data_IF_999310095556
#
_entry.id   IF_999310095556
#
_cell.length_a   1.000
_cell.length_b   1.000
_cell.length_c   1.000
_cell.angle_alpha   90.00
_cell.angle_beta   90.00
_cell.angle_gamma   90.00
#
_symmetry.space_group_name_H-M   'P 1'
#
loop_
_entity.id
_entity.type
_entity.pdbx_description
1 polymer ?
#
# COMPACT_ATOMS: atom_id res chain seq x y z
N UNK A 1 -3.17 17.81 -10.15
CA UNK A 1 -2.96 17.44 -8.77
C UNK A 1 -3.93 16.09 -8.61
N UNK A 2 -3.90 14.89 -9.72
CA UNK A 2 -4.25 13.80 -9.73
C UNK A 2 -3.98 12.76 -8.43
N UNK A 3 -4.95 11.80 -8.36
CA UNK A 3 -5.23 11.25 -7.52
C UNK A 3 -3.72 9.38 -7.75
N UNK A 4 -3.12 9.69 -7.15
CA UNK A 4 -1.84 8.81 -7.21
C UNK A 4 -2.21 7.62 -6.57
N UNK A 5 -2.31 6.73 -7.56
CA UNK A 5 -1.82 5.05 -7.54
C UNK A 5 -0.77 4.77 -7.07
N UNK A 6 -0.14 3.40 -6.64
CA UNK A 6 1.11 2.65 -6.25
C UNK A 6 1.70 2.99 -7.85
N UNK A 7 2.87 3.52 -7.87
CA UNK A 7 3.74 3.29 -9.14
C UNK A 7 4.13 1.85 -8.91
N UNK A 8 3.94 1.22 -8.14
CA UNK A 8 4.61 -0.34 -8.34
C UNK A 8 3.67 -0.78 -8.67
N UNK A 9 3.82 -2.29 -9.75
CA UNK A 9 3.20 -3.41 -9.56
C UNK A 9 2.43 -3.86 -8.39
N UNK A 10 1.41 -4.20 -8.50
CA UNK A 10 0.19 -4.70 -7.42
C UNK A 10 0.71 -6.29 -7.92
N UNK A 11 1.83 -6.84 -7.60
CA UNK A 11 1.85 -8.90 -8.23
C UNK A 11 1.97 -8.99 -6.31
N UNK A 12 1.41 -9.63 -6.18
CA UNK A 12 1.69 -10.14 -4.71
C UNK A 12 2.87 -11.54 -4.58
N UNK A 13 3.45 -11.73 -5.77
CA UNK A 13 3.98 -13.21 -6.07
C UNK A 13 5.55 -12.86 -5.88
N UNK A 14 5.66 -11.54 -5.93
CA UNK A 14 7.57 -11.04 -6.00
C UNK A 14 7.95 -10.67 -5.08
N UNK A 15 8.65 -11.38 -4.69
CA UNK A 15 9.91 -11.69 -3.62
C UNK A 15 10.63 -9.90 -3.84
N UNK A 16 10.82 -9.55 -4.86
CA UNK A 16 11.55 -7.88 -4.58
C UNK A 16 10.63 -6.89 -4.31
N UNK A 17 9.11 -6.76 -4.87
CA UNK A 17 8.19 -6.21 -4.51
C UNK A 17 8.36 -5.80 -3.16
N UNK A 18 8.09 -6.68 -2.14
CA UNK A 18 8.17 -6.95 -0.98
C UNK A 18 9.38 -6.25 -0.44
N UNK A 19 10.67 -6.34 -0.92
CA UNK A 19 12.10 -5.99 -0.68
C UNK A 19 12.07 -4.24 -1.09
N UNK A 20 11.21 -4.43 -2.14
CA UNK A 20 11.79 -2.55 -2.17
C UNK A 20 10.46 -1.95 -1.91
N UNK A 21 9.29 -2.44 -1.42
CA UNK A 21 8.28 -1.85 -0.51
C UNK A 21 8.67 -1.71 0.54
N UNK A 22 9.20 -2.75 1.37
CA UNK A 22 10.02 -2.50 2.72
C UNK A 22 11.68 -0.96 2.96
N UNK A 23 12.26 -1.56 1.65
CA UNK A 23 13.12 -0.22 1.76
C UNK A 23 12.48 1.22 1.51
N UNK A 24 11.64 1.45 1.14
CA UNK A 24 10.81 2.87 0.74
C UNK A 24 10.10 3.04 2.02
N UNK A 25 9.52 2.33 2.63
CA UNK A 25 8.69 2.78 3.75
C UNK A 25 9.26 2.90 5.11
N UNK A 26 9.62 4.28 5.62
CA UNK A 26 9.98 4.77 6.83
C UNK A 26 9.76 4.08 7.58
N UNK A 27 10.66 3.63 8.83
CA UNK A 27 10.81 3.41 10.22
C UNK A 27 10.08 4.07 10.60
N UNK A 28 8.68 4.68 10.84
CA UNK A 28 8.02 4.96 12.05
C UNK A 28 7.06 3.89 12.65
N UNK A 29 6.33 4.55 13.95
CA UNK A 29 5.31 3.90 14.18
C UNK A 29 3.78 3.72 13.39
N UNK A 30 3.32 4.47 12.74
CA UNK A 30 2.40 4.58 11.69
C UNK A 30 2.40 3.25 10.67
N UNK A 31 3.58 3.00 10.32
CA UNK A 31 4.22 2.37 8.98
C UNK A 31 4.53 0.76 10.32
N UNK A 32 4.52 0.53 11.37
CA UNK A 32 4.93 -0.42 12.21
C UNK A 32 3.94 -1.85 11.14
N UNK A 33 2.63 -1.62 11.53
CA UNK A 33 2.42 -3.12 10.86
C UNK A 33 2.32 -3.43 9.24
N UNK A 34 2.17 -1.91 8.39
CA UNK A 34 2.59 -2.66 6.87
C UNK A 34 4.11 -3.14 6.74
N UNK A 35 4.89 -2.46 7.11
CA UNK A 35 6.59 -3.38 7.28
C UNK A 35 6.30 -4.68 8.30
N UNK A 36 5.70 -4.95 9.01
CA UNK A 36 5.50 -6.30 9.51
C UNK A 36 4.68 -7.48 9.08
N UNK A 37 3.96 -6.98 7.90
CA UNK A 37 3.57 -7.46 6.96
C UNK A 37 4.32 -7.92 5.73
N UNK A 38 5.18 -7.04 5.10
CA UNK A 38 5.93 -6.91 4.07
C UNK A 38 7.18 -8.08 3.91
N UNK A 39 7.70 -7.29 5.87
CA UNK A 39 8.40 -8.16 6.08
C UNK A 39 8.49 -10.04 5.64
N UNK A 40 6.89 -10.22 6.69
CA UNK A 40 6.14 -11.66 6.98
C UNK A 40 5.98 -12.31 5.66
N UNK A 41 5.53 -11.28 4.64
CA UNK A 41 5.39 -12.01 3.13
C UNK A 41 6.86 -12.40 2.42
N UNK A 42 7.65 -11.13 2.87
CA UNK A 42 8.94 -11.65 2.28
C UNK A 42 9.75 -12.72 2.63
N UNK A 43 9.83 -13.03 4.17
CA UNK A 43 10.11 -13.88 4.74
C UNK A 43 9.49 -15.57 4.17
N UNK A 44 8.43 -15.59 3.95
CA UNK A 44 7.41 -16.82 3.72
C UNK A 44 8.17 -17.01 2.13
N UNK A 45 8.40 -15.48 0.84
CA UNK A 45 8.79 -16.10 -0.22
C UNK A 45 10.24 -16.59 -0.49
N UNK A 46 10.67 -16.30 0.94
CA UNK A 46 12.30 -16.60 0.50
C UNK A 46 12.32 -18.26 1.13
N UNK A 47 11.60 -18.31 2.18
CA UNK A 47 11.35 -19.85 2.50
C UNK A 47 11.25 -20.88 1.38
N UNK A 48 10.07 -20.48 0.56
CA UNK A 48 9.65 -21.32 -0.50
C UNK A 48 10.93 -21.47 -1.57
N UNK A 49 11.66 -20.69 -1.60
CA UNK A 49 12.99 -20.57 -2.39
C UNK A 49 13.82 -21.39 -2.01
N UNK A 50 13.56 -22.80 -1.75
CA UNK A 50 13.92 -23.75 -1.15
C UNK A 50 15.69 -24.29 -0.60
N UNK A 51 16.01 -23.77 -1.87
CA UNK A 51 17.70 -24.24 -1.71
C UNK A 51 18.84 -22.60 -0.99
N UNK A 52 17.82 -21.72 -0.53
CA UNK A 52 18.88 -20.65 -0.28
C UNK A 52 19.00 -20.11 1.60
N UNK A 53 18.10 -20.02 2.22
CA UNK A 53 17.81 -19.97 3.78
C UNK A 53 17.91 -21.29 4.86
N UNK A 54 18.52 -22.11 4.18
CA UNK A 54 18.86 -23.15 5.31
C UNK A 54 19.95 -22.51 6.58
N UNK A 55 19.93 -21.59 6.18
CA UNK A 55 21.39 -20.83 7.64
C UNK A 55 20.86 -20.03 8.03
N UNK A 56 20.56 -18.48 7.33
CA UNK A 56 19.69 -17.61 7.92
C UNK A 56 18.59 -17.61 8.76
N UNK A 57 18.67 -17.27 9.85
CA UNK A 57 17.64 -17.10 10.61
C UNK A 57 16.57 -15.86 10.22
N UNK A 58 15.19 -15.85 10.68
CA UNK A 58 14.69 -13.94 10.38
C UNK A 58 15.20 -13.09 11.04
N UNK A 59 15.91 -13.25 11.94
CA UNK A 59 16.24 -11.95 12.92
C UNK A 59 17.67 -11.84 11.85
N UNK A 60 18.36 -12.18 11.15
CA UNK A 60 19.68 -12.50 10.51
C UNK A 60 19.44 -11.56 9.40
N UNK A 61 18.30 -12.06 8.83
CA UNK A 61 17.56 -11.35 7.45
C UNK A 61 17.35 -10.14 7.94
N UNK A 62 16.07 -9.36 8.26
CA UNK A 62 15.81 -8.38 9.32
C UNK A 62 16.91 -7.27 9.53
N UNK A 63 18.31 -8.14 9.99
CA UNK A 63 19.32 -7.25 10.11
C UNK A 63 20.11 -6.99 9.07
N UNK A 64 20.18 -7.80 8.03
CA UNK A 64 20.77 -7.48 6.52
C UNK A 64 20.19 -6.53 5.69
N UNK A 65 19.05 -6.17 6.08
CA UNK A 65 17.56 -5.76 5.57
C UNK A 65 17.63 -4.09 5.90
N UNK A 66 18.20 -4.34 7.33
CA UNK A 66 18.09 -2.99 8.10
C UNK A 66 19.94 -2.15 7.64
N UNK A 67 20.59 -3.27 7.43
CA UNK A 67 21.79 -2.44 7.07
C UNK A 67 21.91 -2.01 5.80
N UNK A 68 21.49 -2.70 4.79
CA UNK A 68 20.90 -1.99 2.96
C UNK A 68 19.99 -1.16 2.93
N UNK A 69 19.44 -1.18 3.63
CA UNK A 69 18.21 0.32 3.43
C UNK A 69 18.77 1.35 3.99
N UNK A 70 19.82 1.13 5.41
CA UNK A 70 20.69 2.48 5.42
C UNK A 70 21.64 2.65 4.47
N UNK A 71 22.46 2.67 3.81
CA UNK A 71 23.51 2.46 2.68
C UNK A 71 22.63 2.87 1.51
N UNK A 72 21.42 3.15 1.49
CA UNK A 72 20.89 3.15 -0.26
C UNK A 72 20.79 5.07 -0.31
N UNK A 73 21.16 5.26 -1.44
CA UNK A 73 21.39 6.51 -2.20
C UNK A 73 20.14 6.67 -2.54
N UNK A 74 18.92 7.80 -2.65
CA UNK A 74 17.84 7.47 -3.08
C UNK A 74 17.78 8.67 -4.07
N UNK A 75 18.89 9.53 -4.35
CA UNK A 75 19.06 10.65 -5.39
C UNK A 75 19.08 9.72 -6.54
N UNK A 76 19.96 8.46 -7.29
CA UNK A 76 19.88 7.74 -8.17
C UNK A 76 18.75 7.46 -8.75
N UNK A 77 18.70 7.11 -10.13
CA UNK A 77 18.01 6.13 -10.97
C UNK A 77 17.37 5.30 -10.64
N UNK A 78 16.02 4.77 -10.67
CA UNK A 78 15.39 4.05 -10.10
C UNK A 78 15.39 2.51 -10.39
N UNK A 79 16.37 2.22 -11.19
CA UNK A 79 16.52 0.99 -11.68
C UNK A 79 17.84 0.59 -11.01
N UNK A 80 18.98 1.71 -11.13
CA UNK A 80 19.99 1.60 -10.17
C UNK A 80 19.31 1.25 -8.93
N UNK A 81 18.74 2.16 -8.40
CA UNK A 81 18.54 1.73 -7.06
C UNK A 81 17.45 0.41 -6.85
N UNK A 82 17.09 0.13 -7.42
CA UNK A 82 15.96 -1.06 -7.41
C UNK A 82 17.86 -2.45 -7.43
N UNK A 83 18.52 -2.32 -8.31
CA UNK A 83 19.33 -2.84 -9.06
C UNK A 83 19.91 -3.25 -7.80
N UNK A 84 20.72 -1.95 -7.41
CA UNK A 84 21.67 -2.63 -6.15
C UNK A 84 20.88 -2.83 -5.01
N UNK A 85 19.83 -2.19 -4.61
CA UNK A 85 18.85 -2.86 -3.29
C UNK A 85 18.38 -4.44 -3.20
N UNK A 86 18.63 -5.11 -4.64
CA UNK A 86 18.23 -6.81 -4.75
C UNK A 86 20.02 -6.89 -4.70
N UNK A 87 20.87 -6.45 -5.48
CA UNK A 87 22.27 -7.20 -5.19
C UNK A 87 22.85 -6.93 -4.08
N UNK A 88 22.74 -6.09 -3.64
CA UNK A 88 23.17 -5.99 -2.04
C UNK A 88 22.54 -6.84 -1.50
N UNK A 89 21.12 -7.23 -0.76
CA UNK A 89 20.22 -8.01 -0.57
C UNK A 89 20.65 -9.73 -0.82
N UNK A 90 20.85 -10.17 -1.92
CA UNK A 90 21.40 -11.28 -2.16
C UNK A 90 22.77 -11.48 -1.53
N UNK A 91 23.45 -10.52 -2.25
CA UNK A 91 25.47 -10.90 -1.45
C UNK A 91 25.07 -10.90 -0.16
N UNK A 92 24.02 -9.80 0.46
CA UNK A 92 24.10 -10.34 1.87
C UNK A 92 23.82 -11.87 2.65
N UNK A 93 23.36 -12.15 1.42
CA UNK A 93 22.16 -13.92 1.82
C UNK A 93 23.60 -14.60 1.36
N UNK A 94 24.07 -14.58 0.52
CA UNK A 94 25.33 -15.45 -0.17
C UNK A 94 24.80 -16.08 -1.22
N UNK A 95 24.20 -15.18 -2.11
CA UNK A 95 22.78 -15.24 -3.16
C UNK A 95 23.83 -14.56 -4.88
N UNK A 96 24.01 -15.39 -5.13
CA UNK A 96 24.43 -14.90 -6.75
C UNK A 96 23.21 -14.35 -7.48
N UNK A 97 23.26 -13.19 -8.21
CA UNK A 97 22.40 -12.64 -9.37
C UNK A 97 22.63 -12.56 -10.47
N UNK A 98 23.54 -13.44 -11.00
CA UNK A 98 23.70 -13.61 -12.69
C UNK A 98 22.69 -13.66 -13.18
N UNK A 99 22.82 -12.97 -14.65
CA UNK A 99 22.08 -12.71 -16.17
C UNK A 99 21.18 -13.66 -16.25
N UNK A 100 21.74 -14.62 -15.91
CA UNK A 100 21.05 -16.32 -16.18
C UNK A 100 20.15 -16.25 -15.48
N UNK A 101 19.88 -15.89 -14.53
CA UNK A 101 19.06 -16.38 -12.69
C UNK A 101 17.68 -15.92 -13.16
N UNK A 102 17.03 -16.79 -12.31
CA UNK A 102 15.63 -16.43 -12.26
C UNK A 102 15.00 -14.99 -11.76
N UNK A 103 15.67 -14.97 -10.31
CA UNK A 103 15.66 -14.04 -9.74
C UNK A 103 16.17 -12.53 -10.45
N UNK A 104 17.60 -13.12 -11.41
CA UNK A 104 17.85 -11.13 -12.38
C UNK A 104 16.87 -11.54 -13.12
N UNK A 105 16.30 -11.83 -14.22
CA UNK A 105 14.78 -11.99 -14.66
C UNK A 105 14.07 -11.05 -14.38
N UNK A 106 13.15 -11.57 -13.07
CA UNK A 106 11.68 -11.04 -11.85
C UNK A 106 12.31 -9.38 -11.93
N UNK A 107 13.80 -9.07 -11.21
CA UNK A 107 14.63 -7.84 -10.91
C UNK A 107 13.96 -6.73 -12.27
N UNK A 108 14.30 -7.63 -13.37
CA UNK A 108 14.40 -6.66 -14.72
C UNK A 108 12.96 -6.41 -14.85
N UNK A 109 12.29 -7.38 -15.32
CA UNK A 109 10.47 -7.33 -15.01
C UNK A 109 10.04 -6.23 -14.26
N UNK A 110 10.68 -6.39 -12.95
CA UNK A 110 10.42 -5.32 -11.64
C UNK A 110 10.52 -3.97 -11.72
N UNK A 111 11.87 -3.47 -12.48
CA UNK A 111 11.95 -2.34 -13.17
C UNK A 111 11.33 -1.76 -14.26
N UNK A 112 11.00 -2.54 -14.68
CA UNK A 112 10.59 -2.18 -16.61
C UNK A 112 8.96 -1.59 -16.13
N UNK A 113 8.57 -3.10 -15.02
CA UNK A 113 7.24 -2.37 -14.60
C UNK A 113 6.96 -0.70 -14.11
N UNK A 114 7.82 -0.90 -13.10
CA UNK A 114 7.87 0.79 -12.01
C UNK A 114 8.62 1.24 -12.98
N UNK A 115 9.01 1.73 -14.36
CA UNK A 115 9.23 2.26 -14.75
C UNK A 115 7.84 2.92 -15.65
N UNK A 116 7.67 2.00 -16.47
CA UNK A 116 6.39 2.34 -16.94
C UNK A 116 5.13 2.77 -16.29
N UNK A 117 5.32 2.53 -14.64
CA UNK A 117 4.21 3.13 -14.01
C UNK A 117 4.68 4.44 -13.79
N UNK A 118 5.87 4.88 -13.20
CA UNK A 118 6.09 6.17 -12.83
C UNK A 118 5.62 7.24 -14.74
N UNK A 119 6.19 6.37 -15.45
CA UNK A 119 5.81 7.28 -16.40
C UNK A 119 4.41 7.40 -16.88
N UNK A 120 3.21 7.01 -16.42
CA UNK A 120 1.65 7.13 -16.72
C UNK A 120 1.92 7.80 -15.87
N UNK A 121 2.24 8.75 -14.27
CA UNK A 121 1.89 9.09 -13.26
C UNK A 121 2.61 10.69 -13.52
N UNK A 122 3.72 11.02 -14.84
CA UNK A 122 4.81 11.72 -14.57
C UNK A 122 5.73 11.87 -13.60
N UNK A 123 5.79 10.63 -12.98
CA UNK A 123 7.09 10.63 -12.26
C UNK A 123 8.21 11.04 -12.86
N UNK A 124 9.20 11.56 -12.27
CA UNK A 124 10.86 11.61 -12.47
C UNK A 124 11.30 10.16 -12.30
N UNK A 125 12.25 9.39 -12.96
CA UNK A 125 12.46 7.93 -12.71
C UNK A 125 13.62 8.04 -11.49
N UNK A 126 13.31 8.68 -10.31
CA UNK A 126 14.41 8.78 -9.07
C UNK A 126 13.60 8.01 -8.23
N UNK A 127 14.30 7.47 -7.30
CA UNK A 127 14.33 6.50 -6.16
C UNK A 127 13.57 7.31 -4.93
N UNK A 128 14.01 8.71 -4.78
CA UNK A 128 13.65 9.92 -3.89
C UNK A 128 11.89 10.01 -4.74
N UNK A 129 11.61 10.11 -5.56
CA UNK A 129 10.05 10.23 -5.95
C UNK A 129 9.26 9.27 -5.25
N UNK A 130 9.56 8.42 -5.76
CA UNK A 130 8.93 6.78 -5.02
C UNK A 130 9.11 6.87 -3.70
N UNK A 131 9.82 6.79 -3.29
CA UNK A 131 9.91 7.52 -1.18
C UNK A 131 9.57 8.49 -0.73
N UNK A 132 9.30 9.53 -1.43
CA UNK A 132 8.17 10.64 -1.11
C UNK A 132 7.14 10.21 -1.55
N UNK A 133 6.70 9.03 -2.32
CA UNK A 133 5.18 8.89 -2.40
C UNK A 133 5.05 7.52 -1.51
N UNK A 134 5.72 6.81 -1.33
CA UNK A 134 5.18 5.75 0.01
C UNK A 134 5.15 6.00 1.42
N UNK A 135 5.60 7.39 1.58
CA UNK A 135 5.68 8.34 3.15
C UNK A 135 4.67 9.43 3.05
N UNK A 136 3.69 9.34 1.95
CA UNK A 136 2.88 10.36 1.89
C UNK A 136 3.25 11.73 2.37
N UNK A 137 4.93 12.02 1.41
CA UNK A 137 5.27 13.70 1.86
C UNK A 137 4.63 14.21 0.84
N UNK A 138 3.99 13.98 -0.53
CA UNK A 138 3.08 14.65 -1.05
C UNK A 138 1.98 13.92 -1.47
N UNK A 139 0.63 14.38 -2.00
CA UNK A 139 -0.64 13.94 -2.65
C UNK A 139 -1.55 13.68 -2.04
N UNK A 140 -2.41 13.03 -1.97
CA UNK A 140 -4.01 13.01 -1.42
C UNK A 140 -4.32 10.96 -1.53
N UNK A 141 -3.88 10.59 -0.50
CA UNK A 141 -4.58 9.46 0.01
C UNK A 141 -5.84 8.83 0.03
N UNK A 142 -6.10 7.80 -0.95
CA UNK A 142 -7.68 7.43 -1.41
C UNK A 142 -7.52 5.99 -0.51
N UNK A 143 -8.30 5.46 0.03
CA UNK A 143 -8.44 4.83 0.65
C UNK A 143 -9.93 4.49 1.10
N UNK A 144 -10.05 2.70 1.50
CA UNK A 144 -11.49 2.78 2.19
C UNK A 144 -11.29 3.15 3.62
N UNK A 145 -12.63 3.62 4.19
CA UNK A 145 -13.09 4.07 5.60
C UNK A 145 -12.22 2.54 6.69
N UNK A 146 -12.63 1.46 6.18
CA UNK A 146 -11.76 0.72 7.03
C UNK A 146 -9.88 0.21 6.70
N UNK A 147 -9.75 1.02 6.05
CA UNK A 147 -8.17 0.72 6.09
C UNK A 147 -7.63 2.40 6.77
N UNK A 148 -8.46 3.01 7.15
CA UNK A 148 -7.70 4.40 8.11
C UNK A 148 -7.71 4.15 9.56
N UNK A 149 -8.14 2.96 10.22
CA UNK A 149 -8.09 2.57 11.12
C UNK A 149 -6.87 2.86 11.87
N UNK A 150 -6.44 3.50 12.74
CA UNK A 150 -4.91 4.39 13.37
C UNK A 150 -4.60 5.36 13.09
N UNK A 151 -4.84 5.48 11.36
CA UNK A 151 -4.49 7.07 10.73
C UNK A 151 -5.13 8.42 11.27
N UNK A 152 -5.01 9.04 11.41
CA UNK A 152 -5.26 10.89 11.38
C UNK A 152 -4.60 11.43 10.28
N UNK A 153 -5.59 12.16 9.71
CA UNK A 153 -5.34 13.39 8.68
C UNK A 153 -5.80 14.64 8.43
N UNK A 154 -4.62 15.68 8.49
CA UNK A 154 -5.72 17.09 8.85
C UNK A 154 -6.74 17.00 7.61
N UNK A 155 -7.03 17.20 6.52
CA UNK A 155 -8.10 16.58 6.17
C UNK A 155 -9.00 15.27 5.55
N UNK A 156 -10.41 15.24 5.68
CA UNK A 156 -10.63 14.38 5.20
C UNK A 156 -11.96 14.46 4.37
N UNK A 157 -11.93 14.06 2.94
CA UNK A 157 -12.80 14.08 2.11
C UNK A 157 -13.74 12.77 1.87
N UNK A 158 -14.39 12.29 2.79
CA UNK A 158 -15.39 11.06 2.21
C UNK A 158 -16.55 11.53 1.54
N UNK A 159 -16.78 10.27 0.64
CA UNK A 159 -17.74 10.27 -0.80
C UNK A 159 -18.73 8.78 -0.51
N UNK A 160 -19.94 9.14 -1.42
CA UNK A 160 -20.53 7.50 -1.03
C UNK A 160 -21.57 7.55 0.26
N UNK A 161 -21.64 8.42 0.65
CA UNK A 161 -22.48 8.09 1.57
C UNK A 161 -23.98 8.34 1.12
N UNK A 162 -24.39 6.98 0.63
CA UNK A 162 -25.52 6.68 0.17
C UNK A 162 -26.38 5.42 0.97
N UNK A 163 -27.76 5.24 1.33
CA UNK A 163 -27.96 4.18 1.41
C UNK A 163 -27.95 2.91 0.66
N UNK A 164 -27.40 1.79 1.08
CA UNK A 164 -26.89 0.47 0.41
C UNK A 164 -25.23 0.80 -0.01
N UNK A 165 -24.43 1.51 0.50
CA UNK A 165 -23.00 2.15 0.84
C UNK A 165 -22.95 1.70 2.23
N UNK A 166 -23.65 2.81 2.71
CA UNK A 166 -23.76 2.77 4.59
C UNK A 166 -24.99 3.07 4.63
N UNK A 167 -25.79 2.22 5.66
CA UNK A 167 -24.95 0.60 5.81
C UNK A 167 -25.05 -0.03 4.19
N UNK A 168 -24.35 -1.02 4.11
CA UNK A 168 -24.20 -1.67 2.88
C UNK A 168 -25.67 -2.45 2.60
N UNK A 169 -25.67 -3.11 1.66
CA UNK A 169 -26.50 -3.49 0.89
C UNK A 169 -27.41 -4.99 1.74
N UNK A 170 -25.61 -5.37 2.01
CA UNK A 170 -26.15 -6.79 3.10
C UNK A 170 -26.66 -6.63 4.45
N UNK A 171 -26.08 -5.14 5.09
CA UNK A 171 -26.65 -4.95 6.28
C UNK A 171 -28.15 -4.58 6.65
N UNK A 172 -28.45 -4.07 4.89
CA UNK A 172 -29.99 -3.61 5.19
C UNK A 172 -30.53 -4.79 4.77
N UNK A 173 -30.46 -6.24 3.42
CA UNK A 173 -30.89 -7.34 3.61
C UNK A 173 -31.26 -7.65 4.96
N UNK A 174 -30.36 -8.09 5.26
CA UNK A 174 -29.70 -9.54 6.81
C UNK A 174 -29.98 -9.30 7.87
N UNK A 175 -30.32 -8.18 8.30
CA UNK A 175 -29.90 -7.49 9.71
C UNK A 175 -31.46 -6.01 9.99
N UNK A 176 -31.26 -6.28 11.03
CA UNK A 176 -32.15 -5.63 12.09
C UNK A 176 -32.03 -4.03 11.57
N UNK A 177 -33.33 -2.95 11.92
CA UNK A 177 -32.98 -1.59 11.76
C UNK A 177 -32.13 -1.06 12.58
N UNK A 178 -32.42 -1.77 13.77
CA UNK A 178 -31.33 -1.35 15.06
C UNK A 178 -29.59 -1.99 14.56
N UNK A 179 -29.60 -2.98 14.23
CA UNK A 179 -28.31 -3.07 13.56
C UNK A 179 -27.76 -2.15 12.26
N UNK A 180 -28.55 -2.19 12.05
CA UNK A 180 -28.21 -1.20 10.27
C UNK A 180 -27.84 0.37 10.79
N UNK A 181 -28.54 0.75 11.76
CA UNK A 181 -28.43 2.13 12.57
C UNK A 181 -26.62 1.93 12.98
N UNK A 182 -26.45 0.85 13.71
CA UNK A 182 -25.45 0.61 14.40
C UNK A 182 -24.26 0.60 13.59
N UNK A 183 -24.41 -0.16 12.74
CA UNK A 183 -22.84 -0.21 11.73
C UNK A 183 -22.55 1.19 11.04
N UNK A 184 -23.65 1.76 10.54
CA UNK A 184 -23.71 3.09 9.82
C UNK A 184 -23.05 4.20 10.69
N UNK A 185 -23.45 4.32 11.90
CA UNK A 185 -23.29 4.98 13.00
C UNK A 185 -21.88 4.68 13.78
N UNK A 186 -21.65 3.24 13.31
CA UNK A 186 -20.09 2.76 14.02
C UNK A 186 -19.04 3.43 12.83
N UNK A 187 -19.13 3.17 11.84
CA UNK A 187 -18.53 3.59 10.05
C UNK A 187 -18.39 5.24 10.23
N UNK A 188 -19.61 5.92 10.38
CA UNK A 188 -19.14 7.82 10.17
C UNK A 188 -18.30 8.04 11.63
N UNK A 189 -18.57 7.36 12.78
CA UNK A 189 -17.54 7.67 13.64
C UNK A 189 -15.69 7.38 13.53
N UNK A 190 -16.04 5.85 13.21
CA UNK A 190 -14.10 6.58 12.28
C UNK A 190 -14.18 7.04 11.10
N UNK A 191 -14.66 7.56 10.89
CA UNK A 191 -14.59 8.46 9.51
C UNK A 191 -14.62 9.92 9.87
N UNK A 192 -15.08 10.33 10.95
CA UNK A 192 -15.15 11.55 11.68
C UNK A 192 -13.85 11.85 12.82
N UNK A 193 -13.34 10.37 13.46
CA UNK A 193 -12.55 10.49 13.91
C UNK A 193 -11.31 10.70 13.41
N UNK A 194 -10.85 10.16 12.34
CA UNK A 194 -9.73 10.20 11.46
C UNK A 194 -9.09 11.58 10.92
N UNK A 195 -10.59 12.96 11.17
CA UNK A 195 -9.76 14.17 10.64
C UNK A 195 -9.55 15.18 11.72
N UNK A 196 -8.17 15.60 11.83
CA UNK A 196 -7.62 16.44 12.76
C UNK A 196 -8.43 18.08 12.21
N UNK A 197 -8.80 18.61 11.26
CA UNK A 197 -8.68 20.06 11.06
C UNK A 197 -10.33 19.87 10.49
N UNK A 198 -10.58 19.01 9.06
CA UNK A 198 -11.97 19.65 8.09
C UNK A 198 -12.17 18.06 7.87
N UNK A 199 -13.59 18.35 7.98
CA UNK A 199 -14.17 16.60 7.53
C UNK A 199 -15.04 17.18 5.97
N UNK A 200 -15.24 16.80 5.46
CA UNK A 200 -15.90 16.80 3.95
C UNK A 200 -16.42 15.47 3.77
N UNK A 201 -18.05 15.77 4.46
CA UNK A 201 -19.23 14.19 4.24
C UNK A 201 -19.78 14.56 3.00
N UNK A 202 -19.50 14.32 1.80
CA UNK A 202 -20.09 13.93 0.74
C UNK A 202 -21.41 12.88 0.02
N UNK A 203 -22.31 13.33 -0.16
CA UNK A 203 -23.25 12.50 -0.31
C UNK A 203 -23.80 12.90 -2.16
N UNK A 204 -23.85 12.11 -2.90
CA UNK A 204 -23.66 12.50 -4.59
C UNK A 204 -25.08 12.04 -4.80
N UNK A 205 -25.93 12.79 -5.78
CA UNK A 205 -27.18 12.58 -6.02
C UNK A 205 -27.06 12.45 -7.69
N UNK A 206 -27.66 11.84 -8.49
CA UNK A 206 -28.19 10.84 -9.70
C UNK A 206 -27.29 9.95 -9.81
N UNK A 207 -26.75 8.98 -8.70
CA UNK A 207 -26.60 7.60 -8.96
C UNK A 207 -27.87 6.61 -8.60
N UNK A 208 -28.20 5.92 -9.53
CA UNK A 208 -28.81 4.75 -9.39
C UNK A 208 -28.52 2.79 -9.18
N UNK A 209 -29.27 2.60 -8.38
CA UNK A 209 -29.30 0.94 -8.20
C UNK A 209 -29.46 0.67 -9.62
N UNK A 210 -29.31 -1.21 -9.41
CA UNK A 210 -29.28 -1.92 -11.08
C UNK A 210 -30.44 -2.05 -11.15
N UNK A 211 -31.58 -1.38 -10.54
CA UNK A 211 -33.01 -1.60 -10.64
C UNK A 211 -33.62 -0.21 -11.21
N UNK A 212 -32.63 1.08 -11.40
CA UNK A 212 -33.02 2.07 -12.12
C UNK A 212 -33.62 3.30 -10.98
N UNK A 213 -33.44 2.68 -9.82
CA UNK A 213 -33.89 3.55 -8.61
C UNK A 213 -32.61 4.43 -7.76
N UNK A 214 -32.77 5.68 -7.80
CA UNK A 214 -32.18 6.59 -7.48
C UNK A 214 -32.01 6.62 -5.90
N UNK A 215 -30.79 6.46 -5.26
CA UNK A 215 -30.09 6.03 -4.33
C UNK A 215 -30.27 7.26 -3.36
N UNK A 216 -30.97 6.59 -1.97
CA UNK A 216 -30.75 7.63 -0.83
C UNK A 216 -29.67 8.39 -0.44
N UNK A 217 -29.51 9.39 0.71
CA UNK A 217 -28.40 9.65 1.21
C UNK A 217 -28.59 8.64 2.80
N UNK A 218 -27.29 8.41 3.00
CA UNK A 218 -27.43 7.83 4.35
C UNK A 218 -28.16 8.30 5.42
N UNK A 219 -29.18 7.59 5.93
CA UNK A 219 -29.94 8.01 6.74
C UNK A 219 -29.58 8.74 8.52
N UNK A 220 -28.34 7.89 8.48
CA UNK A 220 -27.48 8.78 9.76
C UNK A 220 -26.94 10.33 9.36
N UNK A 221 -27.29 10.51 8.26
CA UNK A 221 -26.45 12.02 7.82
C UNK A 221 -27.20 13.30 8.36
#
# INVERSE_FOLDING_TARGET
>A
DGIMVSPIPKNNENLWLNLVKLALIEKNPSNYLVRQKLLRDLLKELNDLESYTKFLSPKQIIKEINKIEFALDYNCEIDIWIKNLITNFCSSLGLDVNNQSYAYKEMICLIDATKKRMAKYSMNYRANDLHSFFNFKSGVKITTCHSTKGDEYDVIICTGLLNGKIPNWNDIIDCSPAHQNYVARRLLYVIGSRAKKHLYLISESGHKTQKGYPYQVTPQL
#
